data_IF_863637669674
#
_entry.id   IF_863637669674
#
_cell.length_a   1.000
_cell.length_b   1.000
_cell.length_c   1.000
_cell.angle_alpha   90.00
_cell.angle_beta   90.00
_cell.angle_gamma   90.00
#
_symmetry.space_group_name_H-M   'P 1'
#
loop_
_entity.id
_entity.type
_entity.pdbx_description
1 polymer ?
#
# COMPACT_ATOMS: atom_id res chain seq x y z
N UNK A 1 -15.23 47.86 -1.66
CA UNK A 1 -14.15 47.57 -2.66
C UNK A 1 -13.01 46.24 -2.25
N UNK A 2 -13.23 46.03 -3.62
CA UNK A 2 -12.42 44.35 -3.79
C UNK A 2 -11.04 44.97 -4.34
N UNK A 3 -10.13 44.80 -3.42
CA UNK A 3 -9.02 45.10 -3.70
C UNK A 3 -8.15 43.34 -4.05
N UNK A 4 -7.88 43.66 -5.18
CA UNK A 4 -7.25 42.73 -5.81
C UNK A 4 -6.01 41.87 -5.55
N UNK A 5 -5.98 40.87 -5.09
CA UNK A 5 -4.64 39.97 -4.85
C UNK A 5 -3.28 40.52 -5.68
N UNK A 6 -3.18 40.45 -6.83
CA UNK A 6 -2.66 40.89 -7.71
C UNK A 6 -1.71 42.35 -7.37
N UNK A 7 -2.16 43.08 -6.72
CA UNK A 7 -1.83 44.39 -6.12
C UNK A 7 -0.73 44.06 -4.89
N UNK A 8 -0.95 42.83 -4.45
CA UNK A 8 0.17 42.86 -2.79
C UNK A 8 0.85 41.48 -3.31
N UNK A 9 0.64 41.07 -4.13
CA UNK A 9 1.96 40.29 -5.22
C UNK A 9 3.38 41.34 -5.30
N UNK A 10 2.58 42.30 -6.37
CA UNK A 10 3.19 42.86 -6.80
C UNK A 10 4.21 44.27 -5.69
N UNK A 11 3.53 44.62 -4.89
CA UNK A 11 4.24 45.28 -3.64
C UNK A 11 5.32 44.07 -2.64
N UNK A 12 5.03 43.25 -2.46
CA UNK A 12 5.64 42.02 -2.31
C UNK A 12 6.95 41.50 -3.04
N UNK A 13 6.80 41.75 -4.38
CA UNK A 13 8.14 41.25 -5.47
C UNK A 13 8.92 42.68 -5.43
N UNK A 14 8.57 44.23 -5.31
CA UNK A 14 9.34 45.10 -5.08
C UNK A 14 10.02 45.26 -3.89
N UNK A 15 9.63 44.40 -3.03
CA UNK A 15 10.33 44.46 -1.40
C UNK A 15 11.70 43.68 -2.08
N UNK A 16 11.44 41.87 -2.56
CA UNK A 16 12.16 41.21 -2.61
C UNK A 16 13.18 41.30 -3.68
N UNK A 17 12.86 42.13 -5.01
CA UNK A 17 13.77 42.62 -6.03
C UNK A 17 13.93 43.94 -6.07
N UNK A 18 15.30 44.87 -5.41
CA UNK A 18 15.03 45.85 -6.30
C UNK A 18 14.87 45.90 -7.76
N UNK A 19 14.07 46.80 -8.58
CA UNK A 19 13.70 46.37 -10.24
C UNK A 19 15.35 46.95 -10.81
N UNK A 20 15.19 46.13 -11.85
CA UNK A 20 16.84 45.95 -12.56
C UNK A 20 16.94 47.13 -13.15
N UNK A 21 17.97 47.98 -13.11
CA UNK A 21 18.89 48.84 -12.90
C UNK A 21 18.13 49.31 -14.71
N UNK A 22 17.43 49.85 -14.98
CA UNK A 22 16.91 49.99 -16.95
C UNK A 22 17.42 50.42 -17.70
N UNK A 23 19.12 51.12 -17.29
CA UNK A 23 19.94 51.16 -18.36
C UNK A 23 21.89 51.16 -18.24
N UNK A 24 22.22 50.79 -19.16
CA UNK A 24 23.73 50.43 -19.38
C UNK A 24 24.58 51.41 -18.70
N UNK A 25 24.33 52.71 -18.62
CA UNK A 25 25.13 53.40 -17.94
C UNK A 25 25.27 53.89 -16.74
N UNK A 26 23.70 53.11 -16.31
CA UNK A 26 23.66 52.93 -14.28
C UNK A 26 24.75 52.00 -14.40
N UNK A 27 24.66 50.71 -15.03
CA UNK A 27 25.08 49.62 -14.15
C UNK A 27 26.83 49.78 -14.11
N UNK A 28 27.21 50.54 -15.42
CA UNK A 28 28.64 51.00 -15.30
C UNK A 28 29.34 51.82 -14.27
N UNK A 29 28.02 52.86 -14.09
CA UNK A 29 28.13 53.88 -12.68
C UNK A 29 27.92 52.98 -11.61
N UNK A 30 27.32 52.11 -11.46
CA UNK A 30 27.50 51.57 -10.03
C UNK A 30 28.74 50.60 -9.90
N UNK A 31 29.26 49.73 -10.87
CA UNK A 31 30.60 49.09 -10.97
C UNK A 31 31.41 49.95 -10.63
N UNK A 32 31.53 51.15 -11.62
CA UNK A 32 32.26 52.15 -10.82
C UNK A 32 32.59 52.50 -9.26
N UNK A 33 31.69 52.76 -9.07
CA UNK A 33 31.17 53.23 -7.84
C UNK A 33 31.74 51.67 -6.97
N UNK A 34 31.20 50.47 -7.04
CA UNK A 34 31.92 49.55 -6.39
C UNK A 34 33.53 49.22 -6.50
N UNK A 35 33.99 49.37 -7.93
CA UNK A 35 35.26 49.09 -8.09
C UNK A 35 36.18 50.23 -7.45
N UNK A 36 36.36 51.63 -6.89
CA UNK A 36 36.21 53.08 -6.79
C UNK A 36 36.07 52.21 -4.51
N UNK A 37 34.78 51.63 -4.62
CA UNK A 37 34.65 51.59 -3.28
C UNK A 37 35.94 50.40 -2.63
N UNK A 38 36.37 49.19 -3.53
CA UNK A 38 36.77 48.32 -3.28
C UNK A 38 38.32 49.05 -3.35
N UNK A 39 38.57 49.69 -4.14
CA UNK A 39 40.11 50.56 -4.59
C UNK A 39 40.30 50.75 -2.87
N UNK A 40 39.59 52.06 -2.55
CA UNK A 40 39.88 52.02 -1.08
C UNK A 40 39.65 51.66 -0.20
N UNK A 41 38.87 50.96 0.06
CA UNK A 41 39.07 49.43 1.20
C UNK A 41 40.60 48.88 0.78
N UNK A 42 40.63 48.48 -0.40
CA UNK A 42 42.72 47.57 -0.76
C UNK A 42 43.66 48.37 -0.34
N UNK A 43 43.19 49.79 -0.58
CA UNK A 43 44.80 51.01 -0.31
C UNK A 43 44.39 51.04 1.37
N UNK A 44 43.53 51.25 1.69
CA UNK A 44 43.40 51.17 3.36
C UNK A 44 43.52 50.45 4.08
N UNK A 45 43.59 49.06 3.71
CA UNK A 45 44.06 47.52 4.41
C UNK A 45 45.58 47.63 3.92
N UNK A 46 46.01 48.10 3.06
CA UNK A 46 47.10 47.71 2.37
C UNK A 46 48.32 49.54 1.68
N UNK A 47 48.14 50.45 2.90
CA UNK A 47 48.60 51.80 2.37
C UNK A 47 50.22 51.27 2.03
N UNK A 48 50.40 52.14 0.67
CA UNK A 48 51.69 51.84 -0.21
C UNK A 48 53.00 51.78 1.03
N UNK A 49 53.87 50.93 0.14
CA UNK A 49 55.23 50.99 1.28
C UNK A 49 56.38 51.86 0.69
N UNK A 50 56.42 52.58 2.01
CA UNK A 50 57.76 53.41 1.92
C UNK A 50 58.52 53.05 0.80
N UNK A 51 58.97 53.49 -0.11
CA UNK A 51 60.07 53.54 -1.00
C UNK A 51 61.47 53.37 -0.14
N UNK A 52 62.05 52.99 -0.09
CA UNK A 52 63.30 52.60 0.40
C UNK A 52 64.29 51.26 -0.68
N UNK A 53 64.89 51.81 -1.79
CA UNK A 53 65.48 51.31 -2.85
C UNK A 53 66.20 49.78 -2.20
N UNK A 54 66.19 49.01 -3.25
CA UNK A 54 67.07 48.23 -3.64
C UNK A 54 66.77 46.92 -4.29
N UNK A 55 67.13 46.52 -5.62
CA UNK A 55 67.24 45.65 -6.38
C UNK A 55 66.60 43.95 -6.46
N UNK A 56 66.16 43.77 -7.50
CA UNK A 56 66.05 42.68 -8.42
C UNK A 56 67.43 41.58 -8.43
N UNK A 57 67.53 40.50 -9.04
CA UNK A 57 66.53 40.09 -9.54
C UNK A 57 65.95 38.21 -9.05
N UNK A 58 64.65 37.91 -9.59
CA UNK A 58 64.11 37.24 -10.40
C UNK A 58 64.56 35.58 -10.53
N UNK A 59 64.35 34.32 -10.74
CA UNK A 59 63.09 33.79 -10.73
C UNK A 59 63.54 32.17 -10.41
N UNK A 60 62.57 31.58 -9.25
CA UNK A 60 61.93 30.32 -9.66
C UNK A 60 61.04 29.99 -8.78
N UNK A 61 59.89 29.81 -8.98
CA UNK A 61 58.79 28.46 -8.96
C UNK A 61 57.88 28.96 -7.36
N UNK A 62 56.87 28.44 -7.30
CA UNK A 62 55.50 29.10 -6.72
C UNK A 62 54.39 28.73 -6.27
N UNK A 63 54.00 29.40 -5.63
CA UNK A 63 52.29 29.73 -4.85
C UNK A 63 52.34 28.84 -3.87
N UNK A 64 53.20 28.67 -2.91
CA UNK A 64 52.44 27.49 -2.32
C UNK A 64 51.93 28.29 -0.73
N UNK A 65 52.45 28.85 -0.32
CA UNK A 65 52.10 29.18 1.58
C UNK A 65 50.66 30.25 1.25
N UNK A 66 49.88 30.68 0.10
CA UNK A 66 48.87 31.53 0.19
C UNK A 66 48.05 30.29 -0.19
N UNK A 67 48.22 29.60 -1.39
CA UNK A 67 47.34 28.23 -1.52
C UNK A 67 46.64 27.61 0.26
N UNK A 68 47.72 27.17 1.31
CA UNK A 68 47.72 26.76 2.17
C UNK A 68 46.84 27.79 3.17
N UNK A 69 47.27 28.30 3.10
CA UNK A 69 46.22 30.14 4.20
C UNK A 69 44.90 30.34 3.45
N UNK A 70 44.92 29.98 2.06
CA UNK A 70 43.14 30.35 1.78
C UNK A 70 42.77 29.32 1.99
N UNK A 71 43.10 27.43 1.97
CA UNK A 71 42.86 26.76 2.33
C UNK A 71 42.31 26.49 3.69
N UNK A 72 43.06 27.29 4.49
CA UNK A 72 43.14 27.10 5.86
C UNK A 72 41.83 28.29 6.27
N UNK A 73 42.05 28.95 5.71
CA UNK A 73 40.53 30.24 5.92
C UNK A 73 39.52 29.57 5.12
N UNK A 74 39.11 28.94 4.49
CA UNK A 74 38.37 28.43 3.59
C UNK A 74 37.85 27.55 4.23
N UNK A 75 38.40 26.67 5.37
CA UNK A 75 38.18 25.21 6.31
C UNK A 75 37.89 26.05 7.53
N UNK A 76 37.24 27.05 7.98
CA UNK A 76 37.17 27.75 8.82
C UNK A 76 35.76 27.23 9.56
N UNK A 77 35.32 27.13 10.49
CA UNK A 77 34.05 26.50 10.97
C UNK A 77 32.52 27.87 10.92
N UNK A 78 33.38 29.10 10.71
CA UNK A 78 32.35 29.85 10.90
C UNK A 78 32.27 30.79 9.17
N UNK A 79 32.76 29.78 7.92
CA UNK A 79 32.56 29.89 6.62
C UNK A 79 31.93 28.65 6.17
N UNK A 80 31.68 27.72 7.21
CA UNK A 80 30.92 26.52 6.89
C UNK A 80 29.71 26.95 6.71
N UNK A 81 29.36 27.85 5.52
CA UNK A 81 28.10 27.98 4.74
C UNK A 81 27.69 27.01 4.64
N UNK A 82 26.68 26.44 4.96
CA UNK A 82 25.56 25.54 4.74
C UNK A 82 25.55 25.46 3.26
N UNK A 83 26.20 24.39 2.92
CA UNK A 83 26.05 24.13 1.20
C UNK A 83 25.02 24.47 0.73
N UNK A 84 25.07 25.18 -0.11
CA UNK A 84 23.95 25.66 -1.32
C UNK A 84 23.44 24.58 -1.59
N UNK A 85 22.45 23.73 -1.14
CA UNK A 85 21.38 23.82 -1.48
C UNK A 85 21.84 23.54 -4.00
N UNK A 86 21.86 22.55 -4.68
CA UNK A 86 21.48 23.08 -6.10
C UNK A 86 20.03 24.00 -5.78
N UNK A 87 20.14 25.22 -6.88
CA UNK A 87 19.02 25.75 -7.34
C UNK A 87 18.03 25.00 -8.26
N UNK A 88 18.01 24.00 -7.70
CA UNK A 88 16.84 23.13 -8.00
C UNK A 88 16.15 23.19 -6.69
N UNK A 89 14.35 22.63 -6.54
CA UNK A 89 13.77 22.20 -5.21
C UNK A 89 14.51 21.13 -4.45
N UNK A 90 14.16 20.85 -2.85
CA UNK A 90 15.46 19.82 -2.44
C UNK A 90 15.06 18.25 -3.53
N UNK A 91 16.20 17.68 -3.81
CA UNK A 91 16.35 16.65 -4.65
C UNK A 91 15.14 16.02 -3.89
N UNK A 92 14.57 15.18 -4.32
CA UNK A 92 13.75 14.06 -4.50
C UNK A 92 14.08 13.10 -3.43
N UNK A 93 13.94 13.38 -2.08
CA UNK A 93 14.54 12.45 -0.93
C UNK A 93 14.17 11.18 -1.74
N UNK A 94 14.69 10.20 -1.83
CA UNK A 94 15.18 8.88 -2.65
C UNK A 94 14.45 8.09 -1.35
N UNK A 95 13.72 6.93 -1.10
CA UNK A 95 13.34 6.07 -0.37
C UNK A 95 14.40 5.60 0.98
N UNK A 96 15.52 4.98 -0.11
CA UNK A 96 16.43 4.87 0.31
C UNK A 96 17.47 5.87 1.06
N UNK A 97 17.56 6.95 0.61
CA UNK A 97 18.27 8.44 1.38
C UNK A 97 17.40 8.73 2.41
N UNK A 98 15.89 8.53 2.62
CA UNK A 98 15.11 9.27 4.08
C UNK A 98 15.16 7.98 4.68
N UNK A 99 16.15 6.63 4.41
CA UNK A 99 15.89 5.35 5.10
C UNK A 99 17.16 5.18 5.94
N UNK A 100 18.63 5.99 4.92
CA UNK A 100 19.48 6.10 5.90
C UNK A 100 19.60 7.12 7.06
N UNK A 101 19.29 7.86 6.56
CA UNK A 101 18.97 9.61 7.58
C UNK A 101 18.11 9.21 8.61
N UNK A 102 17.19 8.20 8.47
CA UNK A 102 16.55 7.75 9.68
C UNK A 102 17.82 6.75 10.62
N UNK A 103 17.99 6.12 9.85
CA UNK A 103 19.05 5.08 10.36
C UNK A 103 20.32 5.90 11.47
N UNK A 104 20.95 6.76 10.45
CA UNK A 104 22.05 7.44 11.37
C UNK A 104 21.55 8.68 11.92
N UNK A 105 20.20 8.90 12.22
CA UNK A 105 19.53 10.24 13.07
C UNK A 105 18.96 9.10 14.48
N UNK A 106 19.19 7.42 14.35
CA UNK A 106 18.24 7.26 15.44
C UNK A 106 16.84 6.95 15.62
N UNK A 107 16.24 7.71 14.46
CA UNK A 107 14.85 8.20 14.75
C UNK A 107 14.23 7.34 13.67
N UNK A 108 14.39 5.76 13.74
CA UNK A 108 13.56 5.01 13.36
C UNK A 108 12.61 4.51 13.63
N UNK A 109 11.08 4.98 13.63
CA UNK A 109 10.13 4.46 14.55
C UNK A 109 9.39 3.16 12.98
N UNK A 110 8.40 2.52 13.71
CA UNK A 110 7.78 1.48 12.69
C UNK A 110 6.47 2.53 11.60
N UNK A 111 5.90 3.53 12.31
CA UNK A 111 5.42 4.57 11.53
C UNK A 111 6.21 5.59 10.04
N UNK A 112 7.18 5.59 10.45
CA UNK A 112 8.58 6.23 9.47
C UNK A 112 8.72 5.46 8.26
N UNK A 113 8.92 4.04 9.26
CA UNK A 113 8.94 2.88 8.29
C UNK A 113 8.18 2.22 6.92
N UNK A 114 7.01 2.58 7.72
CA UNK A 114 5.37 2.33 6.49
C UNK A 114 5.63 3.50 5.41
N UNK A 115 5.71 4.40 6.01
CA UNK A 115 5.88 5.83 5.56
C UNK A 115 7.27 5.70 4.04
N UNK A 116 7.88 5.18 4.53
CA UNK A 116 9.33 5.32 3.80
C UNK A 116 8.88 3.88 2.44
N UNK A 117 8.31 3.22 3.12
CA UNK A 117 8.37 1.55 2.64
C UNK A 117 6.99 1.90 1.21
N UNK A 118 5.87 2.69 1.42
CA UNK A 118 4.90 3.44 0.91
C UNK A 118 5.51 4.15 -0.76
N UNK A 119 6.92 5.12 -0.23
CA UNK A 119 7.21 5.74 -0.98
C UNK A 119 7.91 5.12 -2.01
N UNK A 120 9.03 4.62 -1.34
CA UNK A 120 9.31 3.01 -2.10
C UNK A 120 8.84 2.25 -3.17
N UNK A 121 7.67 2.13 -2.73
CA UNK A 121 6.90 1.36 -3.64
C UNK A 121 6.25 2.13 -4.68
N UNK A 122 6.15 3.39 -4.53
CA UNK A 122 5.29 4.44 -5.70
C UNK A 122 6.46 4.93 -6.29
N UNK A 123 7.75 4.88 -6.03
CA UNK A 123 9.05 4.93 -6.66
C UNK A 123 9.19 4.07 -7.85
N UNK A 124 9.52 2.94 -7.57
CA UNK A 124 9.36 1.56 -8.36
C UNK A 124 8.37 1.50 -9.52
N UNK A 125 7.52 1.85 -8.79
CA UNK A 125 6.36 1.64 -9.98
C UNK A 125 6.57 2.96 -11.22
N UNK A 126 6.89 4.35 -10.75
CA UNK A 126 7.16 5.14 -11.65
C UNK A 126 8.23 5.59 -12.24
N UNK A 127 9.49 4.75 -11.69
CA UNK A 127 11.18 4.60 -12.29
C UNK A 127 11.96 3.67 -11.06
N UNK A 128 12.07 2.40 -12.27
CA UNK A 128 13.00 1.59 -10.98
C UNK A 128 14.03 2.11 -10.90
N UNK A 129 14.39 2.27 -9.30
CA UNK A 129 16.06 2.36 -8.55
C UNK A 129 16.73 1.43 -8.66
N UNK A 130 18.20 1.83 -9.21
CA UNK A 130 19.04 0.09 -8.86
C UNK A 130 19.28 0.13 -7.57
N UNK A 131 19.13 1.40 -6.52
CA UNK A 131 19.04 0.88 -4.93
C UNK A 131 17.90 0.15 -4.29
N UNK A 132 18.31 -1.10 -4.76
CA UNK A 132 17.06 -1.99 -3.25
C UNK A 132 17.05 -1.56 -1.99
N UNK A 133 15.67 -1.45 -1.49
CA UNK A 133 15.74 -0.93 0.15
C UNK A 133 15.89 -1.97 0.92
N UNK A 134 15.03 -3.68 0.25
CA UNK A 134 14.86 -4.29 1.02
C UNK A 134 15.91 -5.22 1.63
N UNK A 135 16.73 -5.02 1.05
CA UNK A 135 18.14 -6.27 1.90
C UNK A 135 18.62 -4.79 3.38
N UNK A 136 18.86 -3.35 2.75
CA UNK A 136 19.26 -3.19 4.09
C UNK A 136 17.86 -2.97 5.34
N UNK A 137 16.47 -3.06 5.08
CA UNK A 137 15.52 -3.32 5.73
C UNK A 137 15.41 -4.79 6.12
N UNK A 138 16.16 -5.27 5.84
CA UNK A 138 16.38 -7.15 6.29
C UNK A 138 17.19 -6.87 7.20
N UNK A 139 18.52 -6.44 7.31
CA UNK A 139 19.55 -5.77 7.60
C UNK A 139 19.72 -5.63 9.02
N UNK A 140 18.84 -4.12 9.10
CA UNK A 140 18.19 -3.26 10.35
C UNK A 140 17.91 -4.07 11.42
N UNK A 141 16.02 -5.17 10.27
CA UNK A 141 15.36 -5.73 11.36
C UNK A 141 16.23 -7.09 12.06
N UNK A 142 16.82 -7.77 11.44
CA UNK A 142 17.92 -8.89 12.03
C UNK A 142 18.64 -8.24 13.15
N UNK A 143 19.45 -6.51 13.01
CA UNK A 143 20.53 -6.25 14.15
C UNK A 143 19.53 -5.75 15.46
N UNK A 144 17.98 -5.51 15.29
CA UNK A 144 16.90 -4.39 15.83
C UNK A 144 16.95 -5.30 17.28
N UNK A 145 16.50 -4.71 18.16
CA UNK A 145 16.08 -5.49 19.75
C UNK A 145 14.64 -6.64 19.52
N UNK A 146 14.66 -7.52 20.05
CA UNK A 146 13.50 -8.42 19.94
C UNK A 146 12.23 -7.58 20.27
N UNK A 147 12.23 -6.65 21.10
CA UNK A 147 10.64 -5.52 21.28
C UNK A 147 10.50 -5.01 20.01
N UNK A 148 11.62 -4.01 19.14
CA UNK A 148 11.22 -3.76 18.13
C UNK A 148 10.68 -4.95 16.70
N UNK A 149 11.06 -5.75 16.84
CA UNK A 149 10.45 -6.75 16.27
C UNK A 149 9.37 -6.92 16.23
N UNK A 150 8.89 -7.26 17.80
CA UNK A 150 7.78 -7.83 18.16
C UNK A 150 6.71 -6.70 17.87
N UNK A 151 7.12 -5.37 17.88
CA UNK A 151 5.96 -3.85 17.51
C UNK A 151 5.99 -3.70 16.19
N UNK A 152 6.85 -4.00 15.43
CA UNK A 152 6.98 -4.43 14.11
C UNK A 152 5.91 -5.29 13.41
N UNK A 153 5.75 -6.71 13.85
CA UNK A 153 4.88 -7.67 13.83
C UNK A 153 3.47 -7.38 14.27
N UNK A 154 3.24 -6.53 15.33
CA UNK A 154 2.03 -6.37 15.52
C UNK A 154 1.40 -4.68 14.92
N UNK A 155 2.45 -3.87 14.56
CA UNK A 155 1.75 -3.23 13.49
C UNK A 155 1.18 -3.66 11.96
N UNK A 156 -0.27 -3.62 11.98
CA UNK A 156 -0.76 -4.16 10.16
C UNK A 156 -0.53 -3.01 9.63
N UNK A 157 -0.03 -2.03 9.49
CA UNK A 157 0.75 -0.60 8.51
C UNK A 157 1.72 -1.26 8.06
N UNK A 158 2.85 -1.69 8.90
CA UNK A 158 4.30 -1.70 8.40
C UNK A 158 4.23 -3.68 7.87
N UNK A 159 3.03 -4.16 8.46
CA UNK A 159 3.19 -5.36 7.67
C UNK A 159 2.76 -5.43 6.31
N UNK A 160 1.97 -3.98 6.06
CA UNK A 160 0.97 -4.05 4.89
C UNK A 160 2.09 -3.48 3.63
N UNK A 161 2.91 -2.24 4.21
CA UNK A 161 3.91 -2.17 3.29
C UNK A 161 5.08 -2.28 3.43
N UNK A 162 5.68 -2.80 4.55
CA UNK A 162 7.21 -3.61 4.17
C UNK A 162 6.96 -5.29 3.15
N UNK A 163 5.78 -5.80 3.25
CA UNK A 163 5.79 -7.02 3.06
C UNK A 163 5.70 -7.31 1.15
N UNK A 164 4.71 -6.53 0.60
CA UNK A 164 5.23 -5.67 -0.54
C UNK A 164 6.48 -5.25 -0.97
N UNK A 165 7.43 -4.48 -0.10
CA UNK A 165 8.25 -4.14 -0.80
C UNK A 165 9.22 -5.21 -0.95
N UNK A 166 9.19 -5.93 -0.07
CA UNK A 166 10.26 -7.48 -0.28
C UNK A 166 10.00 -8.16 -0.92
N UNK A 167 8.78 -8.45 -1.64
CA UNK A 167 8.61 -9.21 -2.49
C UNK A 167 8.94 -8.28 -3.85
N UNK A 168 8.89 -7.07 -3.93
CA UNK A 168 9.21 -6.41 -5.57
C UNK A 168 11.03 -6.20 -4.97
N UNK A 169 11.74 -6.54 -4.00
CA UNK A 169 12.97 -6.65 -3.99
C UNK A 169 13.53 -8.14 -4.51
N UNK A 170 12.85 -9.07 -4.52
CA UNK A 170 12.89 -10.51 -4.45
C UNK A 170 13.64 -11.03 -3.61
N UNK A 171 12.82 -10.52 -1.85
CA UNK A 171 13.38 -11.08 -0.84
C UNK A 171 12.23 -11.99 -0.13
N UNK A 172 11.72 -13.05 -1.02
CA UNK A 172 10.72 -13.35 -0.15
C UNK A 172 11.08 -14.42 0.65
N UNK A 173 11.89 -15.16 0.34
CA UNK A 173 12.80 -16.10 1.32
C UNK A 173 13.41 -15.43 2.46
N UNK A 174 13.39 -14.41 3.04
CA UNK A 174 13.06 -13.51 4.08
C UNK A 174 12.08 -13.55 4.89
N UNK A 175 10.88 -13.02 4.04
CA UNK A 175 9.77 -12.93 4.69
C UNK A 175 9.35 -14.60 5.17
N UNK A 176 9.25 -15.50 4.21
CA UNK A 176 9.52 -16.75 4.85
C UNK A 176 10.17 -17.08 5.99
N UNK A 177 11.16 -16.57 6.31
CA UNK A 177 12.18 -16.86 7.39
C UNK A 177 11.53 -16.12 8.60
N UNK A 178 10.98 -15.25 9.05
CA UNK A 178 10.46 -14.04 9.41
C UNK A 178 9.23 -14.94 9.77
N UNK A 179 8.17 -15.68 8.70
CA UNK A 179 7.04 -16.47 9.40
C UNK A 179 7.66 -17.57 10.47
N UNK A 180 8.46 -18.15 10.13
CA UNK A 180 9.17 -19.09 10.78
C UNK A 180 9.47 -18.82 12.44
N UNK A 181 10.41 -17.87 12.49
CA UNK A 181 10.57 -16.79 13.44
C UNK A 181 9.78 -16.62 14.60
N UNK A 182 8.36 -16.38 13.61
CA UNK A 182 6.82 -16.26 14.57
C UNK A 182 6.12 -17.30 14.78
N UNK A 183 6.55 -18.90 14.11
CA UNK A 183 5.83 -19.90 14.56
C UNK A 183 7.21 -20.42 15.96
N UNK A 184 8.71 -20.40 15.78
CA UNK A 184 9.29 -20.19 17.09
C UNK A 184 9.45 -19.67 17.97
N UNK A 185 8.50 -18.37 18.08
CA UNK A 185 7.92 -17.64 18.77
C UNK A 185 9.35 -16.82 19.46
N UNK A 186 10.34 -16.61 18.54
CA UNK A 186 12.10 -16.52 18.95
C UNK A 186 12.03 -14.94 19.41
N UNK A 187 10.32 -13.59 18.56
CA UNK A 187 10.44 -12.42 19.26
C UNK A 187 9.57 -11.82 20.34
N UNK A 188 8.82 -12.98 20.97
CA UNK A 188 7.86 -12.86 22.08
C UNK A 188 7.58 -13.56 23.14
N UNK A 189 9.15 -14.07 23.57
CA UNK A 189 9.43 -14.61 24.91
C UNK A 189 10.63 -13.34 25.65
N UNK A 190 9.41 -13.27 26.59
CA UNK A 190 9.98 -12.36 27.59
C UNK A 190 10.20 -13.73 28.62
N UNK A 191 11.14 -13.90 28.80
CA UNK A 191 11.57 -14.73 30.01
C UNK A 191 10.71 -16.13 30.93
N UNK A 192 11.32 -17.35 30.44
CA UNK A 192 11.39 -18.64 30.62
C UNK A 192 10.31 -19.36 31.06
N UNK A 193 8.94 -18.83 30.61
CA UNK A 193 7.90 -19.51 30.41
C UNK A 193 7.96 -20.70 29.07
N UNK A 194 8.37 -22.06 29.19
CA UNK A 194 8.23 -22.70 28.37
C UNK A 194 6.89 -23.33 28.55
N UNK A 195 5.69 -23.40 27.73
CA UNK A 195 4.40 -23.51 27.51
C UNK A 195 3.73 -22.30 28.19
N UNK A 196 3.63 -21.23 27.55
CA UNK A 196 2.51 -19.94 27.89
C UNK A 196 1.55 -20.51 26.61
N UNK A 197 0.39 -20.21 26.47
CA UNK A 197 -0.08 -19.86 25.64
C UNK A 197 0.17 -18.78 24.44
N UNK A 198 0.25 -18.73 23.18
CA UNK A 198 0.54 -17.93 22.24
C UNK A 198 -0.40 -17.07 22.06
N UNK A 199 0.42 -15.72 22.31
CA UNK A 199 -0.36 -14.15 22.72
C UNK A 199 -1.58 -13.84 21.66
N UNK A 200 -2.58 -13.74 22.30
CA UNK A 200 -3.24 -13.28 20.86
C UNK A 200 -2.87 -12.06 19.55
N UNK A 201 -1.86 -11.41 20.21
CA UNK A 201 -1.36 -10.52 19.69
C UNK A 201 -0.20 -11.28 18.36
N UNK A 202 0.75 -12.76 19.24
CA UNK A 202 1.38 -12.98 17.84
C UNK A 202 0.49 -14.10 17.03
N UNK A 203 -0.53 -14.40 17.21
CA UNK A 203 -1.55 -15.08 16.57
C UNK A 203 -1.94 -14.20 15.44
N UNK A 204 -2.32 -12.90 15.64
CA UNK A 204 -2.51 -12.03 15.21
C UNK A 204 -1.55 -11.61 13.81
N UNK A 205 -0.54 -11.16 14.38
CA UNK A 205 0.84 -10.67 13.62
C UNK A 205 1.17 -12.19 12.93
N UNK A 206 0.82 -13.33 13.06
CA UNK A 206 0.91 -14.57 12.15
C UNK A 206 -0.34 -14.45 11.14
N UNK A 207 -1.29 -14.39 10.99
CA UNK A 207 -2.50 -14.15 10.64
C UNK A 207 -2.22 -12.72 9.57
N UNK A 208 -1.55 -11.98 9.78
CA UNK A 208 -1.55 -10.55 9.23
C UNK A 208 -0.01 -10.87 8.23
N UNK A 209 0.57 -11.47 8.89
CA UNK A 209 1.80 -11.34 7.44
C UNK A 209 1.54 -12.91 6.74
N UNK A 210 0.60 -13.83 7.00
CA UNK A 210 0.07 -15.11 6.12
C UNK A 210 -0.45 -13.91 5.07
N UNK A 211 -1.60 -13.41 5.57
CA UNK A 211 -2.66 -12.89 4.79
C UNK A 211 -1.85 -11.61 3.59
N UNK A 212 -0.59 -11.26 3.74
CA UNK A 212 0.16 -10.14 2.67
C UNK A 212 1.10 -11.47 2.02
N UNK A 213 1.45 -12.26 2.62
CA UNK A 213 2.32 -12.92 1.67
C UNK A 213 0.97 -13.99 0.54
N UNK A 214 -0.45 -13.96 0.92
CA UNK A 214 -0.96 -14.28 0.11
C UNK A 214 -1.28 -13.42 -1.21
N UNK A 215 -1.72 -12.19 -0.57
CA UNK A 215 -2.13 -11.13 -1.59
C UNK A 215 -1.05 -11.03 -2.48
N UNK A 216 0.81 -11.00 -2.20
CA UNK A 216 1.42 -11.22 -3.17
C UNK A 216 1.36 -12.03 -4.14
N UNK A 217 0.75 -13.42 -3.75
CA UNK A 217 0.76 -14.83 -4.30
C UNK A 217 -0.46 -14.51 -5.69
N UNK A 218 -1.51 -13.92 -4.93
CA UNK A 218 -2.78 -13.71 -5.85
C UNK A 218 -2.41 -12.83 -6.60
N UNK A 219 -1.70 -11.58 -6.72
CA UNK A 219 -1.05 -10.01 -7.17
C UNK A 219 -0.53 -10.90 -8.64
N UNK A 220 0.05 -12.20 -8.46
CA UNK A 220 0.74 -12.72 -9.18
C UNK A 220 0.52 -13.32 -10.36
N UNK A 221 -1.02 -13.90 -10.21
CA UNK A 221 -2.05 -14.35 -10.83
C UNK A 221 -2.37 -15.83 -10.14
N UNK A 222 -1.35 -16.31 -9.34
CA UNK A 222 -1.47 -17.58 -8.50
C UNK A 222 -2.36 -17.72 -7.21
N UNK A 223 -3.60 -17.59 -7.69
CA UNK A 223 -4.48 -17.97 -6.71
C UNK A 223 -4.34 -19.32 -5.71
N UNK A 224 -3.88 -20.72 -6.70
CA UNK A 224 -3.63 -21.98 -6.48
C UNK A 224 -2.65 -21.71 -4.63
N UNK A 225 -1.77 -21.22 -5.06
CA UNK A 225 -0.28 -20.90 -3.86
C UNK A 225 -0.79 -20.01 -3.01
N UNK A 226 -1.54 -18.85 -3.48
CA UNK A 226 -2.16 -18.56 -1.66
C UNK A 226 -3.10 -19.27 -1.50
N UNK A 227 -4.11 -20.18 -1.82
CA UNK A 227 -4.79 -21.45 -1.22
C UNK A 227 -4.52 -22.70 -0.73
N UNK A 228 -3.07 -23.06 -1.52
CA UNK A 228 -2.16 -23.67 -0.56
C UNK A 228 -1.60 -23.03 1.03
N UNK A 229 -1.07 -21.89 0.48
CA UNK A 229 -0.58 -20.97 1.80
C UNK A 229 -1.42 -21.11 3.39
N UNK A 230 -2.70 -20.98 2.37
CA UNK A 230 -3.60 -20.99 3.68
C UNK A 230 -4.17 -22.47 3.80
N UNK A 231 -3.86 -23.58 3.30
CA UNK A 231 -4.27 -24.52 4.45
C UNK A 231 -2.89 -24.97 5.13
N UNK A 232 -1.83 -25.01 4.59
CA UNK A 232 -0.69 -25.12 5.39
C UNK A 232 -0.91 -24.31 6.75
N UNK A 233 -1.06 -22.85 6.73
CA UNK A 233 -1.17 -22.34 7.67
C UNK A 233 -2.43 -22.72 8.84
N UNK A 234 -3.48 -22.97 8.37
CA UNK A 234 -4.53 -23.58 8.51
C UNK A 234 -4.26 -24.63 9.68
N UNK A 235 -3.79 -25.76 9.04
CA UNK A 235 -3.68 -26.77 9.40
C UNK A 235 -2.44 -26.45 10.64
N UNK A 236 -1.40 -26.06 10.57
CA UNK A 236 -0.43 -25.37 11.48
C UNK A 236 -1.24 -24.83 12.95
N UNK A 237 -2.24 -23.47 12.14
CA UNK A 237 -2.71 -23.16 13.31
C UNK A 237 -3.73 -24.25 14.51
N UNK A 238 -4.57 -25.46 13.67
CA UNK A 238 -5.62 -26.37 14.31
C UNK A 238 -4.73 -26.89 14.98
N UNK A 239 -3.51 -27.11 15.23
CA UNK A 239 -2.16 -27.83 16.05
C UNK A 239 -1.62 -26.94 16.94
N UNK A 240 -1.62 -25.55 16.47
CA UNK A 240 -0.98 -25.04 17.89
C UNK A 240 -1.44 -23.93 18.45
N UNK A 241 -2.94 -23.75 17.90
CA UNK A 241 -4.22 -22.92 18.62
C UNK A 241 -5.33 -22.97 17.71
N UNK A 242 -6.60 -24.08 18.04
CA UNK A 242 -7.33 -24.69 17.43
C UNK A 242 -8.35 -23.97 17.92
N UNK A 243 -8.59 -22.87 18.83
CA UNK A 243 -9.86 -21.54 19.05
C UNK A 243 -9.47 -20.65 17.89
N UNK A 244 -8.57 -20.19 17.84
CA UNK A 244 -8.38 -19.09 17.09
C UNK A 244 -7.94 -19.22 15.76
N UNK A 245 -9.42 -18.79 14.81
CA UNK A 245 -8.82 -18.72 13.23
C UNK A 245 -8.08 -17.89 12.49
N UNK A 246 -7.72 -17.77 11.65
CA UNK A 246 -7.20 -17.41 10.09
C UNK A 246 -8.14 -16.37 9.59
N UNK A 247 -8.64 -15.33 10.44
CA UNK A 247 -9.26 -14.35 9.99
C UNK A 247 -9.16 -13.88 9.06
N UNK A 248 -7.93 -12.79 8.49
CA UNK A 248 -7.21 -11.96 7.52
C UNK A 248 -6.98 -12.49 6.47
N UNK A 249 -6.48 -14.07 6.76
CA UNK A 249 -6.20 -15.11 5.27
C UNK A 249 -7.58 -15.19 4.92
N UNK A 250 -8.32 -15.81 5.59
CA UNK A 250 -9.33 -16.78 5.41
C UNK A 250 -10.09 -15.42 4.38
N UNK A 251 -10.94 -14.28 5.13
CA UNK A 251 -11.29 -13.11 4.00
C UNK A 251 -10.35 -12.78 2.83
N UNK A 252 -9.18 -13.05 2.73
CA UNK A 252 -8.41 -12.50 1.64
C UNK A 252 -8.55 -13.73 0.56
N UNK A 253 -8.48 -15.14 0.70
CA UNK A 253 -8.91 -15.96 -0.47
C UNK A 253 -10.21 -16.35 -0.58
N UNK A 254 -11.03 -15.94 0.39
CA UNK A 254 -12.50 -16.40 0.13
C UNK A 254 -13.33 -15.08 -1.15
N UNK A 255 -12.71 -13.74 -0.59
CA UNK A 255 -12.36 -12.73 -1.20
C UNK A 255 -12.08 -13.07 -3.14
N UNK A 256 -10.69 -13.39 -2.93
CA UNK A 256 -10.14 -13.51 -4.56
C UNK A 256 -10.56 -14.58 -4.80
N UNK A 257 -11.53 -15.67 -4.31
CA UNK A 257 -12.80 -16.77 -5.02
C UNK A 257 -13.79 -15.92 -5.47
N UNK A 258 -14.06 -15.18 -4.74
CA UNK A 258 -15.35 -14.56 -5.31
C UNK A 258 -15.59 -13.92 -6.70
N UNK A 259 -14.19 -12.84 -6.23
CA UNK A 259 -14.05 -12.46 -7.53
C UNK A 259 -13.81 -12.75 -8.97
N UNK A 260 -12.82 -14.02 -8.99
CA UNK A 260 -12.26 -14.52 -9.63
C UNK A 260 -13.83 -16.20 -10.29
N UNK A 261 -14.72 -16.12 -9.15
CA UNK A 261 -15.87 -17.31 -9.63
C UNK A 261 -15.29 -18.57 -10.21
N UNK A 262 -15.50 -19.25 -11.02
CA UNK A 262 -15.12 -20.72 -11.94
C UNK A 262 -13.71 -20.65 -12.22
N UNK A 263 -13.23 -19.16 -12.82
CA UNK A 263 -11.83 -18.64 -13.04
C UNK A 263 -10.86 -18.60 -12.18
N UNK A 264 -11.09 -19.13 -10.91
CA UNK A 264 -9.98 -19.37 -9.58
C UNK A 264 -8.60 -20.31 -10.02
N UNK A 265 -9.05 -21.03 -10.51
CA UNK A 265 -7.99 -22.40 -10.69
C UNK A 265 -6.88 -22.92 -9.82
N UNK A 266 -7.83 -23.12 -8.50
CA UNK A 266 -7.44 -23.46 -7.55
C UNK A 266 -8.15 -25.23 -8.14
N UNK A 267 -7.04 -26.51 -7.56
CA UNK A 267 -7.27 -27.76 -7.61
C UNK A 267 -8.43 -28.10 -6.80
N UNK A 268 -9.37 -29.37 -6.48
CA UNK A 268 -10.05 -29.51 -5.81
C UNK A 268 -10.25 -29.94 -4.80
N UNK A 269 -8.45 -30.90 -4.77
CA UNK A 269 -8.29 -31.20 -3.20
C UNK A 269 -7.92 -29.94 -2.23
N UNK A 270 -7.26 -28.80 -2.93
CA UNK A 270 -6.93 -27.86 -2.23
C UNK A 270 -7.99 -27.17 -2.04
N UNK A 271 -8.88 -26.79 -2.77
CA UNK A 271 -10.27 -26.47 -2.67
C UNK A 271 -11.31 -27.00 -1.35
N UNK A 272 -11.81 -28.31 -1.06
CA UNK A 272 -12.01 -29.28 -0.30
C UNK A 272 -11.58 -28.19 1.11
N UNK A 273 -10.29 -28.41 1.66
CA UNK A 273 -9.26 -28.30 2.25
C UNK A 273 -9.68 -26.56 2.59
N UNK A 274 -10.02 -25.85 1.82
CA UNK A 274 -9.90 -24.44 1.99
C UNK A 274 -11.34 -24.52 2.87
N UNK A 275 -12.51 -24.82 1.99
CA UNK A 275 -13.44 -24.99 2.66
C UNK A 275 -13.85 -25.31 3.69
N UNK A 276 -12.77 -26.93 4.29
CA UNK A 276 -13.23 -27.43 5.81
C UNK A 276 -12.60 -26.62 6.83
N UNK A 277 -11.64 -26.00 6.41
CA UNK A 277 -10.80 -24.29 7.39
C UNK A 277 -11.58 -23.26 7.64
N UNK A 278 -12.51 -23.40 6.99
CA UNK A 278 -13.59 -22.12 6.45
C UNK A 278 -14.20 -21.31 7.96
N UNK A 279 -14.42 -20.36 8.01
CA UNK A 279 -14.69 -19.53 9.27
C UNK A 279 -16.41 -19.23 9.20
N UNK A 280 -16.81 -19.26 10.26
CA UNK A 280 -18.35 -19.12 10.33
C UNK A 280 -18.50 -17.41 10.09
N UNK A 281 -19.69 -17.29 9.60
CA UNK A 281 -20.03 -15.71 9.90
C UNK A 281 -20.15 -15.06 11.07
N UNK A 282 -20.53 -16.14 12.27
CA UNK A 282 -20.68 -15.47 13.35
C UNK A 282 -19.23 -14.79 14.14
N UNK A 283 -17.83 -15.44 13.80
CA UNK A 283 -17.39 -14.99 14.68
C UNK A 283 -16.39 -13.67 14.02
N UNK A 284 -15.99 -13.55 12.52
CA UNK A 284 -15.68 -12.24 11.84
C UNK A 284 -16.92 -11.72 10.50
N UNK A 285 -18.14 -11.83 10.82
CA UNK A 285 -18.83 -11.51 9.67
C UNK A 285 -18.32 -11.21 8.08
N UNK A 286 -17.46 -12.66 7.76
CA UNK A 286 -17.02 -12.99 6.86
C UNK A 286 -18.23 -13.53 5.46
N UNK A 287 -17.98 -13.56 4.23
CA UNK A 287 -18.06 -14.68 3.28
C UNK A 287 -18.12 -16.27 3.64
N UNK A 288 -19.19 -16.94 3.73
CA UNK A 288 -19.89 -18.08 4.73
C UNK A 288 -18.58 -18.92 3.16
N UNK A 289 -18.26 -20.32 4.35
CA UNK A 289 -18.47 -21.51 3.06
C UNK A 289 -19.52 -21.36 2.39
N UNK A 290 -20.48 -21.44 2.60
CA UNK A 290 -22.07 -21.61 1.66
C UNK A 290 -21.27 -20.54 0.60
N UNK A 291 -21.40 -19.71 0.35
CA UNK A 291 -20.71 -18.77 -1.13
C UNK A 291 -19.84 -19.20 -1.36
N UNK A 292 -18.45 -20.20 -0.80
CA UNK A 292 -17.36 -20.68 -1.66
C UNK A 292 -17.91 -21.79 -2.00
N UNK A 293 -18.89 -22.79 -1.84
CA UNK A 293 -19.41 -23.83 -2.46
C UNK A 293 -19.91 -23.75 -3.84
N UNK A 294 -20.67 -22.92 -4.28
CA UNK A 294 -21.19 -22.47 -5.60
C UNK A 294 -20.24 -22.07 -6.17
N UNK A 295 -18.63 -22.28 -5.96
CA UNK A 295 -17.89 -22.37 -7.05
C UNK A 295 -16.81 -23.28 -6.98
N UNK A 296 -17.20 -24.68 -6.46
CA UNK A 296 -16.61 -25.79 -6.48
C UNK A 296 -16.33 -26.35 -7.73
N UNK A 297 -15.00 -26.54 -7.64
CA UNK A 297 -14.59 -27.25 -9.20
C UNK A 297 -15.51 -28.48 -9.87
N UNK A 298 -15.69 -29.40 -9.23
CA UNK A 298 -16.37 -30.27 -9.73
C UNK A 298 -18.05 -30.66 -8.66
N UNK A 299 -18.31 -30.11 -8.07
CA UNK A 299 -20.00 -30.25 -7.22
C UNK A 299 -20.27 -28.86 -6.94
N UNK A 300 -20.37 -27.98 -7.30
CA UNK A 300 -21.26 -26.58 -7.67
C UNK A 300 -22.73 -26.66 -6.95
N UNK A 301 -22.68 -26.05 -5.32
CA UNK A 301 -23.96 -25.99 -5.06
C UNK A 301 -24.52 -24.91 -4.60
N UNK A 302 -25.72 -24.60 -4.31
CA UNK A 302 -26.54 -23.16 -3.88
C UNK A 302 -27.25 -23.64 -2.61
N UNK A 303 -27.56 -24.99 -2.56
CA UNK A 303 -28.14 -25.01 -1.07
C UNK A 303 -27.99 -24.58 -0.08
N UNK A 304 -26.78 -24.47 0.24
CA UNK A 304 -26.03 -24.48 1.58
C UNK A 304 -26.39 -23.01 1.73
N UNK A 305 -26.66 -21.89 0.79
CA UNK A 305 -26.49 -20.51 0.39
C UNK A 305 -28.01 -20.20 0.62
N UNK A 306 -28.99 -20.85 0.31
CA UNK A 306 -29.94 -21.15 0.54
C UNK A 306 -30.79 -20.91 1.44
N UNK A 307 -30.13 -21.83 2.43
CA UNK A 307 -30.68 -22.14 4.14
C UNK A 307 -30.25 -20.98 4.79
N UNK A 308 -28.82 -20.20 4.47
CA UNK A 308 -28.40 -19.52 5.24
C UNK A 308 -28.94 -18.07 5.18
N UNK A 309 -29.51 -17.91 3.84
CA UNK A 309 -29.86 -16.62 3.73
C UNK A 309 -31.35 -16.91 3.93
N UNK A 310 -31.90 -18.12 3.72
CA UNK A 310 -33.66 -18.19 4.29
C UNK A 310 -33.94 -17.88 5.76
N UNK A 311 -32.65 -18.32 6.70
CA UNK A 311 -32.36 -17.98 8.10
C UNK A 311 -32.32 -16.41 8.63
N UNK A 312 -33.60 -15.73 9.46
CA UNK A 312 -33.62 -14.72 9.64
C UNK A 312 -31.97 -14.45 10.78
N UNK A 313 -32.02 -15.45 11.58
CA UNK A 313 -30.40 -15.33 12.52
C UNK A 313 -29.03 -14.91 11.92
N UNK A 314 -29.21 -15.55 10.46
CA UNK A 314 -28.14 -15.14 9.49
C UNK A 314 -28.56 -13.82 8.35
N UNK A 315 -29.29 -13.93 7.66
CA UNK A 315 -30.17 -12.69 6.87
C UNK A 315 -29.81 -11.09 7.44
N UNK A 316 -30.23 -11.06 8.85
CA UNK A 316 -30.09 -9.50 9.25
C UNK A 316 -28.86 -9.23 9.36
N UNK A 317 -27.98 -9.68 10.32
CA UNK A 317 -26.63 -9.45 10.49
C UNK A 317 -25.79 -9.48 8.86
N UNK A 318 -26.00 -10.30 8.06
CA UNK A 318 -25.68 -10.49 6.96
C UNK A 318 -26.05 -9.02 5.70
N UNK A 319 -27.04 -8.86 5.94
CA UNK A 319 -27.80 -7.56 5.44
C UNK A 319 -27.22 -6.25 5.83
N UNK A 320 -26.82 -6.10 7.29
CA UNK A 320 -26.46 -4.84 7.94
C UNK A 320 -24.88 -4.18 7.55
N UNK A 321 -24.20 -5.86 7.16
CA UNK A 321 -23.11 -6.05 7.19
C UNK A 321 -22.80 -5.68 5.26
N UNK A 322 -23.29 -6.35 4.50
CA UNK A 322 -22.90 -6.06 3.19
C UNK A 322 -23.04 -4.84 2.93
N UNK A 323 -24.73 -4.44 3.03
CA UNK A 323 -24.57 -2.57 3.30
C UNK A 323 -23.39 -1.55 3.40
N UNK A 324 -22.47 -2.22 4.45
CA UNK A 324 -21.61 -1.33 4.81
C UNK A 324 -20.28 -1.64 3.45
N UNK A 325 -20.51 -2.41 2.79
CA UNK A 325 -18.99 -3.08 2.06
C UNK A 325 -19.57 -2.79 0.75
N UNK A 326 -19.48 -1.34 0.07
CA UNK A 326 -20.02 -1.29 -1.33
C UNK A 326 -19.12 -1.72 -2.28
N UNK A 327 -17.61 -1.80 -1.99
CA UNK A 327 -16.51 -2.62 -3.05
C UNK A 327 -17.35 -4.21 -3.25
N UNK A 328 -17.16 -4.99 -2.44
CA UNK A 328 -18.05 -6.01 -2.33
C UNK A 328 -19.17 -6.37 -3.01
N UNK A 329 -19.88 -5.49 -3.46
CA UNK A 329 -21.53 -5.51 -3.79
C UNK A 329 -21.42 -6.20 -5.18
N UNK A 330 -20.79 -5.54 -5.90
CA UNK A 330 -20.64 -6.53 -7.38
C UNK A 330 -20.18 -7.83 -7.10
N UNK A 331 -19.28 -7.92 -6.34
CA UNK A 331 -19.08 -9.54 -6.39
C UNK A 331 -20.16 -10.88 -5.52
N UNK A 332 -21.01 -9.63 -4.58
CA UNK A 332 -21.86 -10.75 -3.97
C UNK A 332 -22.93 -10.56 -4.55
N UNK A 333 -23.21 -9.65 -5.40
CA UNK A 333 -24.39 -9.94 -6.50
C UNK A 333 -24.02 -10.92 -7.23
N UNK A 334 -23.08 -10.77 -7.92
CA UNK A 334 -22.94 -11.93 -9.31
C UNK A 334 -22.87 -13.07 -8.38
N UNK A 335 -22.34 -13.51 -6.92
CA UNK A 335 -23.00 -14.64 -6.99
C UNK A 335 -23.89 -14.97 -6.04
N UNK A 336 -24.99 -14.20 -5.58
CA UNK A 336 -26.36 -14.51 -6.01
C UNK A 336 -27.09 -14.87 -6.88
N UNK A 337 -26.84 -14.06 -8.47
CA UNK A 337 -26.97 -14.52 -9.70
C UNK A 337 -26.75 -15.62 -9.88
N UNK A 338 -25.34 -16.18 -9.66
CA UNK A 338 -24.81 -17.41 -10.00
C UNK A 338 -25.47 -18.71 -9.65
N UNK A 339 -25.80 -18.46 -8.35
CA UNK A 339 -26.31 -19.07 -7.61
C UNK A 339 -27.63 -19.32 -8.09
N UNK A 340 -28.64 -18.25 -8.25
CA UNK A 340 -30.03 -18.28 -9.26
C UNK A 340 -30.04 -19.19 -10.40
N UNK A 341 -28.70 -18.98 -11.06
CA UNK A 341 -28.31 -19.97 -12.63
C UNK A 341 -28.35 -21.50 -12.09
N UNK A 342 -27.50 -22.06 -11.10
CA UNK A 342 -27.44 -22.93 -10.93
C UNK A 342 -28.14 -24.13 -10.10
N UNK A 343 -28.83 -23.21 -9.68
CA UNK A 343 -30.41 -23.40 -9.07
C UNK A 343 -31.23 -23.58 -10.59
N UNK A 344 -31.01 -23.09 -11.34
CA UNK A 344 -32.19 -23.55 -12.35
C UNK A 344 -31.50 -24.52 -12.94
N UNK A 345 -30.29 -24.42 -13.42
CA UNK A 345 -29.72 -25.87 -14.02
C UNK A 345 -29.77 -27.16 -13.25
N UNK A 346 -29.80 -27.02 -11.96
CA UNK A 346 -30.51 -27.77 -10.99
C UNK A 346 -31.94 -28.29 -10.84
N UNK A 347 -32.42 -27.43 -11.85
CA UNK A 347 -34.25 -27.63 -11.97
C UNK A 347 -34.77 -27.38 -10.41
N UNK A 348 -34.02 -26.80 -9.69
CA UNK A 348 -34.35 -26.05 -8.24
C UNK A 348 -35.27 -24.73 -8.22
N UNK A 349 -36.64 -24.57 -9.08
CA UNK A 349 -37.01 -22.94 -9.67
C UNK A 349 -37.06 -22.58 -8.37
N UNK A 350 -37.35 -23.38 -7.15
CA UNK A 350 -37.75 -22.46 -5.88
C UNK A 350 -36.95 -21.33 -5.29
N UNK A 351 -35.57 -22.01 -5.28
CA UNK A 351 -34.05 -21.42 -5.16
C UNK A 351 -33.96 -20.53 -5.63
N UNK A 352 -34.52 -20.37 -7.14
CA UNK A 352 -33.71 -19.80 -8.10
C UNK A 352 -34.78 -18.56 -8.32
N UNK A 353 -35.82 -18.52 -7.88
CA UNK A 353 -36.84 -17.40 -7.43
C UNK A 353 -36.75 -16.46 -6.23
N UNK A 354 -36.16 -17.33 -5.51
CA UNK A 354 -35.73 -16.52 -3.85
C UNK A 354 -34.29 -15.93 -4.15
N UNK A 355 -34.15 -16.16 -4.91
CA UNK A 355 -32.37 -15.63 -5.39
C UNK A 355 -32.72 -14.46 -5.90
N UNK A 356 -33.29 -14.63 -7.08
CA UNK A 356 -33.80 -13.28 -7.88
C UNK A 356 -34.55 -12.49 -7.16
N UNK A 357 -35.78 -12.85 -6.22
CA UNK A 357 -36.25 -11.92 -5.13
C UNK A 357 -35.21 -11.11 -4.28
N UNK A 358 -35.00 -12.06 -3.45
CA UNK A 358 -33.54 -11.80 -2.88
C UNK A 358 -32.30 -10.50 -3.69
N UNK A 359 -32.25 -10.33 -5.04
CA UNK A 359 -31.22 -9.67 -5.55
C UNK A 359 -32.20 -8.32 -5.58
N UNK A 360 -33.25 -8.41 -6.04
CA UNK A 360 -33.89 -7.28 -6.68
C UNK A 360 -34.15 -6.41 -5.28
N UNK A 361 -34.43 -6.98 -4.01
CA UNK A 361 -34.76 -6.59 -2.84
C UNK A 361 -33.71 -5.55 -2.15
N UNK A 362 -32.44 -6.09 -2.50
CA UNK A 362 -31.31 -5.71 -1.78
C UNK A 362 -30.24 -5.21 -2.51
N UNK A 363 -30.29 -4.69 -4.12
CA UNK A 363 -29.31 -4.49 -5.32
C UNK A 363 -30.39 -3.33 -5.91
N UNK A 364 -31.12 -3.41 -5.62
CA UNK A 364 -32.11 -2.16 -6.75
C UNK A 364 -31.81 -1.50 -7.55
N UNK A 365 -30.73 -0.97 -6.84
CA UNK A 365 -29.65 0.09 -7.26
C UNK A 365 -29.11 0.01 -8.87
N UNK A 366 -28.08 -1.13 -8.85
CA UNK A 366 -27.99 -2.33 -9.77
C UNK A 366 -29.12 -3.20 -11.00
N UNK A 367 -30.02 -3.03 -10.48
CA UNK A 367 -30.98 -4.00 -11.03
C UNK A 367 -31.86 -2.83 -11.68
N UNK A 368 -32.25 -1.86 -11.17
CA UNK A 368 -33.12 -0.92 -11.90
C UNK A 368 -34.39 -1.09 -10.84
N UNK A 369 -35.71 -0.31 -10.44
CA UNK A 369 -36.48 -0.67 -10.17
C UNK A 369 -37.22 -1.47 -10.82
N UNK A 370 -37.80 -2.36 -10.65
CA UNK A 370 -38.44 -3.50 -11.69
C UNK A 370 -40.33 -2.26 -11.65
N UNK A 371 -40.62 -1.92 -12.58
CA UNK A 371 -41.68 -1.59 -12.74
C UNK A 371 -42.44 -2.92 -12.90
N UNK A 372 -42.94 -3.35 -12.44
CA UNK A 372 -43.78 -4.29 -12.62
C UNK A 372 -45.21 -4.13 -13.10
N UNK A 373 -44.69 -4.26 -14.50
CA UNK A 373 -46.11 -4.43 -15.13
C UNK A 373 -45.87 -4.83 -16.68
N UNK A 374 -45.47 -6.09 -16.86
CA UNK A 374 -45.60 -7.32 -18.30
C UNK A 374 -46.71 -7.98 -17.95
N UNK A 375 -47.44 -8.21 -18.89
CA UNK A 375 -48.32 -9.83 -18.55
C UNK A 375 -48.12 -11.00 -19.01
N UNK A 376 -48.29 -11.65 -17.90
CA UNK A 376 -47.69 -13.22 -18.15
C UNK A 376 -48.01 -14.25 -18.91
N UNK A 377 -46.49 -14.44 -19.58
CA UNK A 377 -46.33 -15.73 -20.34
C UNK A 377 -47.21 -16.99 -19.54
N UNK A 378 -46.84 -18.01 -20.32
CA UNK A 378 -47.70 -19.47 -19.87
C UNK A 378 -46.38 -20.43 -19.13
N UNK A 379 -45.26 -19.88 -19.19
CA UNK A 379 -44.04 -20.84 -18.42
C UNK A 379 -43.39 -20.13 -16.97
N UNK A 380 -43.59 -20.53 -15.85
CA UNK A 380 -42.82 -19.83 -14.92
C UNK A 380 -41.32 -19.95 -15.25
N UNK A 381 -40.60 -20.95 -15.99
CA UNK A 381 -39.04 -21.23 -16.56
C UNK A 381 -38.60 -20.10 -16.75
N UNK A 382 -39.54 -19.62 -18.05
CA UNK A 382 -39.08 -18.60 -19.02
C UNK A 382 -39.28 -17.47 -18.50
N UNK A 383 -39.92 -16.68 -16.97
CA UNK A 383 -40.38 -15.99 -16.83
C UNK A 383 -38.72 -15.55 -15.99
N UNK A 384 -38.67 -16.63 -14.88
CA UNK A 384 -37.48 -16.91 -14.21
C UNK A 384 -35.81 -16.32 -15.28
N UNK A 385 -35.68 -17.32 -16.33
CA UNK A 385 -34.87 -16.95 -17.04
C UNK A 385 -34.98 -15.76 -17.79
N UNK A 386 -35.57 -14.71 -18.17
CA UNK A 386 -35.79 -13.56 -18.31
C UNK A 386 -35.01 -12.95 -17.53
N UNK A 387 -36.00 -12.99 -16.39
CA UNK A 387 -35.63 -11.83 -15.25
C UNK A 387 -34.19 -12.16 -14.93
N UNK A 388 -32.94 -13.28 -15.07
CA UNK A 388 -32.20 -13.91 -15.00
C UNK A 388 -31.09 -13.00 -15.83
N UNK A 389 -31.60 -13.15 -17.30
CA UNK A 389 -30.71 -12.50 -18.49
C UNK A 389 -30.52 -10.86 -18.54
N UNK A 390 -31.49 -10.14 -18.19
CA UNK A 390 -32.42 -8.74 -17.86
C UNK A 390 -31.06 -8.34 -16.35
N UNK A 391 -31.02 -8.97 -15.48
CA UNK A 391 -30.41 -8.99 -14.47
C UNK A 391 -28.76 -8.60 -14.56
N UNK A 392 -28.05 -9.70 -15.55
CA UNK A 392 -26.88 -10.01 -16.19
C UNK A 392 -26.74 -8.36 -16.88
N UNK A 393 -27.55 -8.61 -17.35
CA UNK A 393 -27.27 -6.93 -19.05
C UNK A 393 -27.21 -5.47 -18.28
N UNK A 394 -28.08 -5.57 -16.79
CA UNK A 394 -27.84 -4.66 -16.24
C UNK A 394 -26.80 -4.46 -15.59
N UNK A 395 -26.10 -5.56 -15.00
CA UNK A 395 -24.76 -5.68 -13.62
C UNK A 395 -23.83 -5.35 -15.08
N UNK A 396 -23.59 -5.66 -16.19
CA UNK A 396 -22.53 -5.77 -17.47
C UNK A 396 -22.67 -4.21 -18.07
N UNK A 397 -23.88 -3.61 -18.23
CA UNK A 397 -23.87 -2.05 -18.14
C UNK A 397 -23.02 -1.43 -16.95
N UNK A 398 -23.65 -1.32 -15.48
CA UNK A 398 -23.15 -1.08 -14.40
C UNK A 398 -21.83 -1.14 -14.29
N UNK A 399 -20.99 -2.25 -14.45
CA UNK A 399 -19.50 -2.85 -14.28
C UNK A 399 -18.71 -2.16 -15.34
N UNK A 400 -19.07 -2.05 -16.52
CA UNK A 400 -18.60 -1.01 -17.67
C UNK A 400 -18.40 0.22 -16.98
N UNK A 401 -19.38 1.09 -16.21
CA UNK A 401 -19.32 2.47 -15.83
C UNK A 401 -18.64 2.57 -14.50
N UNK A 402 -18.50 1.39 -13.67
CA UNK A 402 -17.74 1.52 -12.64
C UNK A 402 -17.04 0.19 -12.69
N UNK A 403 -16.03 0.74 -13.41
CA UNK A 403 -14.36 -0.19 -13.72
C UNK A 403 -13.75 0.56 -12.47
N UNK A 404 -13.89 0.63 -11.42
CA UNK A 404 -12.43 1.16 -10.53
C UNK A 404 -11.68 0.13 -10.51
N UNK A 405 -10.31 1.00 -11.18
CA UNK A 405 -9.05 0.03 -10.44
C UNK A 405 -9.07 -0.99 -10.08
N UNK A 406 -9.24 -1.91 -10.27
CA UNK A 406 -9.06 -3.12 -10.17
C UNK A 406 -8.00 -4.23 -11.50
N UNK A 407 -7.17 -3.50 -11.92
CA UNK A 407 -6.01 -4.18 -12.70
C UNK A 407 -5.08 -3.77 -11.75
N UNK A 408 -4.15 -4.49 -11.67
CA UNK A 408 -3.08 -5.40 -10.28
C UNK A 408 -2.37 -3.55 -9.78
N UNK A 409 -2.86 -3.30 -8.43
CA UNK A 409 -2.34 -1.98 -7.96
C UNK A 409 -1.58 -2.53 -6.84
#
# INVERSE_FOLDING_TARGET
>A
MRVSAVLLLKNLLTRLHPPAPATERESARLLAVLDHAFRRQLDAAHPPPKEDLQQSPVPTQPSRPVNRHLESLLLHPLLETKQSSPAHGPPPHTAVDQFDHALRTRNMTVAKLSRIARQYLVQIKNKPSPEKLGHRLAAWLEAESAHTKSSFFQSPDAIHDVVPLMYADGLESTVWAWLRSLYECEWFRDGDAVGSPQTPALLHAQDMLISEMMRMSIRRGSIHDAAAQYVAAALYRAQSAPTEPLTSSYKRIATAILHKRHRHGIDTSTFDQVVDHAISFSTDRVVTRSFLQLYHPTSPTAEGLYHELNNDSFAGPWHSWHRKHKLLHAALLNSVLDAAQLSLEQSKFHHASFFLDLAETHWPDYLGASSSSVESPPDHTSIITSRLQRARQLLASHTSIVRPQLAPT
#
